data_IF_886342525185
#
_entry.id   IF_886342525185
#
_cell.length_a   1.000
_cell.length_b   1.000
_cell.length_c   1.000
_cell.angle_alpha   90.00
_cell.angle_beta   90.00
_cell.angle_gamma   90.00
#
_symmetry.space_group_name_H-M   'P 1'
#
loop_
_entity.id
_entity.type
_entity.pdbx_description
1 polymer ?
#
# COMPACT_ATOMS: atom_id res chain seq x y z
N UNK A 1 -79.61 6.03 -61.24
CA UNK A 1 -78.18 6.63 -61.08
C UNK A 1 -78.62 7.56 -60.03
N UNK A 2 -77.20 8.33 -59.07
CA UNK A 2 -77.16 9.47 -58.82
C UNK A 2 -77.76 9.42 -57.13
N UNK A 3 -76.96 8.96 -55.73
CA UNK A 3 -76.11 10.17 -55.30
C UNK A 3 -76.98 10.83 -54.46
N UNK A 4 -77.03 10.81 -53.31
CA UNK A 4 -75.86 11.85 -52.09
C UNK A 4 -76.12 11.45 -50.65
N UNK A 5 -74.90 11.54 -50.34
CA UNK A 5 -74.57 11.62 -48.66
C UNK A 5 -74.65 12.88 -47.74
N UNK A 6 -75.03 12.87 -46.59
CA UNK A 6 -74.56 13.62 -45.55
C UNK A 6 -74.06 13.15 -44.45
N UNK A 7 -72.90 13.45 -44.20
CA UNK A 7 -71.53 13.01 -42.37
C UNK A 7 -72.39 13.84 -41.82
N UNK A 8 -72.37 12.95 -40.50
CA UNK A 8 -72.38 13.39 -39.00
C UNK A 8 -71.07 12.53 -38.52
N UNK A 9 -70.47 13.49 -37.40
CA UNK A 9 -69.21 13.34 -37.08
C UNK A 9 -69.13 11.76 -35.74
N UNK A 10 -67.70 11.96 -35.56
CA UNK A 10 -67.46 11.41 -34.32
C UNK A 10 -66.05 11.37 -33.82
N UNK A 11 -66.14 11.72 -32.51
CA UNK A 11 -64.57 12.27 -31.88
C UNK A 11 -63.26 11.11 -32.15
N UNK A 12 -62.19 11.27 -32.02
CA UNK A 12 -60.82 10.79 -32.24
C UNK A 12 -59.94 11.26 -30.85
N UNK A 13 -60.19 10.21 -30.33
CA UNK A 13 -59.55 9.78 -28.85
C UNK A 13 -58.29 10.11 -28.89
N UNK A 14 -57.46 10.91 -28.25
CA UNK A 14 -56.16 10.68 -28.53
C UNK A 14 -55.70 9.63 -27.24
N UNK A 15 -54.85 8.65 -27.68
CA UNK A 15 -54.34 7.65 -26.84
C UNK A 15 -52.49 8.48 -26.48
N UNK A 16 -52.32 8.94 -25.62
CA UNK A 16 -51.18 9.71 -24.56
C UNK A 16 -50.64 7.90 -24.27
N UNK A 17 -49.31 7.60 -25.56
CA UNK A 17 -48.39 6.28 -24.90
C UNK A 17 -47.86 6.94 -24.09
N UNK A 18 -47.20 7.38 -22.61
CA UNK A 18 -46.30 7.01 -22.45
C UNK A 18 -45.09 5.67 -22.35
N UNK A 19 -43.91 6.20 -23.35
CA UNK A 19 -43.14 5.20 -23.82
C UNK A 19 -42.20 5.72 -22.64
N UNK A 20 -42.13 5.30 -21.31
CA UNK A 20 -40.96 5.13 -20.47
C UNK A 20 -39.65 5.00 -21.40
N UNK A 21 -39.16 5.92 -21.75
CA UNK A 21 -37.44 5.14 -22.06
C UNK A 21 -36.84 4.92 -21.14
N UNK A 22 -36.65 3.72 -20.74
CA UNK A 22 -35.27 2.99 -19.73
C UNK A 22 -33.95 3.40 -20.58
N UNK A 23 -33.51 4.30 -20.35
CA UNK A 23 -32.21 4.52 -21.15
C UNK A 23 -31.25 3.84 -19.96
N UNK A 24 -31.49 2.77 -20.83
CA UNK A 24 -29.78 1.99 -20.03
C UNK A 24 -28.50 3.05 -20.12
N UNK A 25 -28.19 3.01 -18.78
CA UNK A 25 -26.38 3.55 -18.81
C UNK A 25 -25.93 1.92 -19.55
N UNK A 26 -24.81 2.58 -20.63
CA UNK A 26 -24.31 1.75 -20.99
C UNK A 26 -22.90 1.77 -19.77
N UNK A 27 -22.76 0.63 -19.27
CA UNK A 27 -21.98 0.21 -18.38
C UNK A 27 -20.46 0.55 -19.11
N UNK A 28 -19.35 1.29 -18.25
CA UNK A 28 -18.25 1.11 -19.01
C UNK A 28 -17.33 0.11 -19.09
N UNK A 29 -17.14 -0.96 -20.09
CA UNK A 29 -16.85 -1.98 -20.49
C UNK A 29 -15.23 -1.83 -20.66
N UNK A 30 -14.36 -2.52 -19.20
CA UNK A 30 -12.85 -2.27 -18.61
C UNK A 30 -12.27 -3.63 -19.55
N UNK A 31 -11.95 -3.39 -21.32
CA UNK A 31 -11.43 -4.27 -22.05
C UNK A 31 -9.52 -4.32 -21.92
N UNK A 32 -9.04 -3.59 -21.09
CA UNK A 32 -7.92 -3.67 -20.24
C UNK A 32 -7.34 -3.12 -18.62
N UNK A 33 -7.11 -4.20 -17.85
CA UNK A 33 -7.17 -3.52 -16.39
C UNK A 33 -5.36 -3.54 -16.48
N UNK A 34 -5.12 -2.28 -15.55
CA UNK A 34 -3.80 -2.12 -15.16
C UNK A 34 -2.78 -1.89 -13.89
N UNK A 35 -2.47 -3.22 -13.59
CA UNK A 35 -1.56 -3.67 -12.54
C UNK A 35 -0.38 -2.94 -11.93
N UNK A 36 -0.67 -2.27 -10.87
CA UNK A 36 0.68 -1.46 -10.56
C UNK A 36 1.11 -1.96 -9.43
N UNK A 37 2.47 -2.11 -9.72
CA UNK A 37 3.34 -2.88 -8.90
C UNK A 37 4.71 -2.17 -8.20
N UNK A 38 4.86 -1.84 -6.71
CA UNK A 38 5.54 -0.71 -6.41
C UNK A 38 7.46 -1.67 -6.76
N UNK A 39 8.29 -0.80 -6.70
CA UNK A 39 9.35 -1.07 -6.95
C UNK A 39 10.60 -1.35 -5.67
N UNK A 40 9.83 -2.34 -5.43
CA UNK A 40 11.08 -2.71 -4.15
C UNK A 40 12.13 -3.51 -4.61
N UNK A 41 12.44 -4.18 -6.09
CA UNK A 41 13.36 -4.16 -6.95
C UNK A 41 13.16 -3.92 -8.18
N UNK A 42 14.19 -4.14 -8.68
CA UNK A 42 14.30 -4.26 -10.50
C UNK A 42 12.81 -4.99 -11.19
N UNK A 43 11.97 -4.43 -12.18
CA UNK A 43 11.11 -4.78 -12.44
C UNK A 43 11.62 -6.42 -13.41
N UNK A 44 12.59 -6.08 -13.77
CA UNK A 44 13.21 -7.97 -14.69
C UNK A 44 13.14 -8.79 -13.30
N UNK A 45 13.70 -8.28 -11.98
CA UNK A 45 13.49 -9.49 -10.92
C UNK A 45 11.85 -10.01 -10.35
N UNK A 46 10.89 -8.40 -10.32
CA UNK A 46 9.80 -8.89 -10.01
C UNK A 46 8.63 -9.26 -11.00
N UNK A 47 8.62 -8.84 -12.43
CA UNK A 47 7.63 -9.19 -13.29
C UNK A 47 7.88 -10.89 -13.64
N UNK A 48 8.68 -11.90 -13.55
CA UNK A 48 8.49 -13.55 -13.17
C UNK A 48 7.59 -13.68 -12.22
N UNK A 49 7.94 -12.54 -11.14
CA UNK A 49 7.19 -13.73 -9.48
C UNK A 49 5.41 -12.96 -10.41
N UNK A 50 5.42 -11.96 -10.79
CA UNK A 50 3.82 -11.31 -10.53
C UNK A 50 3.05 -12.30 -11.69
N UNK A 51 3.81 -12.19 -13.04
CA UNK A 51 2.74 -12.76 -14.02
C UNK A 51 1.95 -13.97 -14.12
N UNK A 52 2.59 -15.28 -13.09
CA UNK A 52 1.22 -16.18 -13.25
C UNK A 52 0.07 -15.86 -12.40
N UNK A 53 0.04 -14.82 -11.31
CA UNK A 53 -1.23 -14.33 -10.64
C UNK A 53 -1.86 -13.47 -11.55
N UNK A 54 -0.80 -12.49 -12.63
CA UNK A 54 -1.61 -11.45 -13.54
C UNK A 54 -2.53 -12.75 -14.90
N UNK A 55 -1.47 -13.40 -14.54
CA UNK A 55 -2.32 -14.39 -16.17
C UNK A 55 -3.33 -14.85 -15.63
N UNK A 56 -3.48 -15.32 -14.17
CA UNK A 56 -4.95 -15.81 -13.90
C UNK A 56 -6.34 -15.05 -13.69
N UNK A 57 -5.86 -13.56 -13.27
CA UNK A 57 -6.42 -12.82 -12.83
C UNK A 57 -7.40 -12.00 -14.60
N UNK A 58 -6.18 -12.35 -15.15
CA UNK A 58 -6.85 -11.99 -16.72
C UNK A 58 -7.56 -13.12 -17.50
N UNK A 59 -7.80 -14.35 -17.02
CA UNK A 59 -8.28 -15.47 -17.19
C UNK A 59 -9.45 -15.47 -16.80
N UNK A 60 -9.59 -15.08 -15.35
CA UNK A 60 -10.98 -15.59 -14.67
C UNK A 60 -12.06 -13.71 -14.73
N UNK A 61 -11.10 -12.63 -15.18
CA UNK A 61 -11.72 -11.38 -15.33
C UNK A 61 -12.08 -11.26 -17.29
N UNK A 62 -11.80 -12.52 -17.86
CA UNK A 62 -11.95 -11.72 -19.48
C UNK A 62 -11.57 -11.05 -19.90
N UNK A 63 -10.78 -10.20 -19.30
CA UNK A 63 -10.02 -9.00 -19.76
C UNK A 63 -8.62 -9.18 -19.64
N UNK A 64 -7.75 -8.51 -20.59
CA UNK A 64 -6.63 -7.99 -20.34
C UNK A 64 -5.84 -7.40 -18.98
N UNK A 65 -5.00 -7.54 -18.28
CA UNK A 65 -4.31 -7.32 -16.79
C UNK A 65 -2.58 -7.18 -17.73
N UNK A 66 -2.70 -5.82 -17.77
CA UNK A 66 -1.13 -5.42 -17.97
C UNK A 66 -0.27 -4.67 -16.80
N UNK A 67 0.72 -5.31 -16.32
CA UNK A 67 1.61 -4.36 -15.18
C UNK A 67 2.18 -3.76 -15.68
N UNK A 68 2.05 -2.81 -14.95
CA UNK A 68 2.24 -1.49 -14.61
C UNK A 68 4.14 -0.93 -13.62
N UNK A 69 4.78 -1.22 -13.95
CA UNK A 69 6.11 -1.18 -13.20
C UNK A 69 6.23 -0.04 -13.36
N UNK A 70 7.18 1.27 -12.40
CA UNK A 70 8.08 2.05 -12.44
C UNK A 70 9.24 2.14 -11.53
N UNK A 71 9.84 3.19 -11.61
CA UNK A 71 11.21 3.33 -10.96
C UNK A 71 11.22 3.60 -9.78
N UNK A 72 9.98 4.01 -9.15
CA UNK A 72 10.08 4.57 -7.56
C UNK A 72 8.26 4.47 -7.57
N UNK A 73 8.09 4.75 -6.34
CA UNK A 73 6.31 4.41 -5.21
C UNK A 73 5.59 5.93 -6.08
N UNK A 74 6.42 6.66 -5.73
CA UNK A 74 5.78 8.22 -6.57
C UNK A 74 5.02 8.13 -7.94
N UNK A 75 5.94 7.19 -8.92
CA UNK A 75 5.48 6.94 -10.17
C UNK A 75 3.92 6.23 -10.17
N UNK A 76 4.33 5.27 -9.45
CA UNK A 76 2.67 4.40 -9.42
C UNK A 76 1.09 5.20 -8.94
N UNK A 77 1.86 6.00 -7.76
CA UNK A 77 0.89 7.17 -7.32
C UNK A 77 0.00 8.07 -8.37
N UNK A 78 1.36 8.72 -8.57
CA UNK A 78 1.11 9.50 -10.11
C UNK A 78 0.08 8.97 -10.87
N UNK A 79 0.45 7.29 -11.31
CA UNK A 79 -0.01 6.78 -12.32
C UNK A 79 -1.94 6.15 -11.96
N UNK A 80 -1.96 6.36 -10.81
CA UNK A 80 -3.07 6.01 -10.31
C UNK A 80 -4.03 7.04 -10.57
N UNK A 81 -3.81 8.27 -10.12
CA UNK A 81 -3.95 9.48 -9.88
C UNK A 81 -4.37 10.13 -11.47
N UNK A 82 -3.56 9.97 -12.23
CA UNK A 82 -4.36 10.23 -13.90
C UNK A 82 -4.88 8.55 -14.68
N UNK A 83 -5.19 8.17 -13.88
CA UNK A 83 -6.66 6.99 -14.28
C UNK A 83 -5.51 6.18 -15.37
N UNK A 84 -4.11 6.17 -15.14
CA UNK A 84 -2.63 4.99 -15.97
C UNK A 84 -3.00 3.64 -15.33
N UNK A 85 -3.14 3.59 -13.95
CA UNK A 85 -3.30 2.24 -13.67
C UNK A 85 -4.95 2.31 -13.24
N UNK A 86 -5.54 0.74 -12.79
CA UNK A 86 -6.56 1.05 -11.94
C UNK A 86 -6.65 0.11 -10.83
N UNK A 87 -5.86 -0.82 -10.84
CA UNK A 87 -5.62 -1.20 -9.14
C UNK A 87 -3.72 -1.23 -8.82
N UNK A 88 -3.58 -1.33 -7.47
CA UNK A 88 -2.01 -1.94 -7.74
C UNK A 88 -2.01 -2.27 -6.23
N UNK A 89 -0.78 -2.90 -5.52
CA UNK A 89 -0.01 -3.50 -4.63
C UNK A 89 0.98 -1.93 -4.22
N UNK A 90 0.57 -1.86 -3.14
CA UNK A 90 1.13 -0.64 -2.57
C UNK A 90 1.45 -0.84 -1.10
N UNK A 91 2.87 -0.32 -0.41
CA UNK A 91 3.13 -0.69 1.04
C UNK A 91 1.98 0.35 1.52
N UNK A 92 1.91 0.07 2.84
CA UNK A 92 0.92 1.65 3.67
C UNK A 92 0.85 2.19 3.60
N UNK A 93 2.17 3.19 3.26
CA UNK A 93 2.63 4.70 3.24
C UNK A 93 2.19 4.97 1.59
N UNK A 94 2.38 4.20 0.97
CA UNK A 94 2.05 4.57 -0.89
C UNK A 94 0.90 4.84 -0.90
N UNK A 95 -0.06 3.44 0.11
CA UNK A 95 -1.77 3.46 -0.18
C UNK A 95 -1.99 4.83 0.53
N UNK A 96 -1.61 5.52 1.69
CA UNK A 96 -1.41 6.45 2.26
C UNK A 96 -2.01 7.74 1.55
N UNK A 97 -0.86 7.87 0.87
CA UNK A 97 -0.42 8.56 -0.18
C UNK A 97 -2.05 8.59 -1.41
N UNK A 98 -1.81 7.25 -1.86
CA UNK A 98 -2.55 6.86 -3.32
C UNK A 98 -4.18 7.59 -2.67
N UNK A 99 -4.98 7.12 -1.59
CA UNK A 99 -6.03 7.59 -0.96
C UNK A 99 -5.99 8.88 -0.93
N UNK A 100 -4.86 9.32 -0.20
CA UNK A 100 -5.05 11.01 0.16
C UNK A 100 -5.36 11.72 -1.40
N UNK A 101 -4.39 11.67 -1.96
CA UNK A 101 -3.97 12.20 -3.40
C UNK A 101 -4.59 11.62 -4.95
N UNK A 102 -4.52 10.39 -4.68
CA UNK A 102 -4.84 9.73 -6.29
C UNK A 102 -5.98 9.05 -6.59
N UNK A 103 -7.00 9.29 -5.19
CA UNK A 103 -8.47 8.75 -5.75
C UNK A 103 -8.56 6.78 -5.29
N UNK A 104 -7.28 6.83 -4.66
CA UNK A 104 -7.36 5.27 -4.13
C UNK A 104 -8.21 4.41 -2.94
N UNK A 105 -8.66 3.47 -3.14
CA UNK A 105 -9.45 2.59 -2.13
C UNK A 105 -8.95 1.95 -1.97
N UNK A 106 -8.44 1.43 -0.46
CA UNK A 106 -7.79 -0.04 -0.08
C UNK A 106 -9.29 -1.46 -0.09
N UNK A 107 -9.40 -2.62 -1.11
CA UNK A 107 -10.14 -3.29 -0.83
C UNK A 107 -10.09 -4.36 -0.23
N UNK A 108 -8.51 -5.10 -0.28
CA UNK A 108 -7.70 -6.11 0.10
C UNK A 108 -6.56 -5.85 0.78
N UNK A 109 -6.18 -6.82 1.69
CA UNK A 109 -4.45 -6.88 2.48
C UNK A 109 -3.80 -8.09 2.02
N UNK A 110 -2.70 -8.46 1.50
CA UNK A 110 -1.93 -9.41 2.11
C UNK A 110 -1.97 -10.12 3.08
N UNK A 111 -1.94 -11.58 2.98
CA UNK A 111 -1.50 -11.96 4.10
C UNK A 111 0.09 -13.34 3.78
N UNK A 112 1.03 -12.75 5.11
CA UNK A 112 2.06 -13.74 4.87
C UNK A 112 1.92 -15.22 4.65
N UNK A 113 2.36 -15.65 4.06
CA UNK A 113 2.80 -17.18 3.72
C UNK A 113 3.45 -17.86 5.03
N UNK A 114 4.25 -17.35 5.38
CA UNK A 114 4.84 -17.89 6.37
C UNK A 114 4.30 -17.57 7.71
N UNK A 115 2.98 -16.50 7.96
CA UNK A 115 1.48 -16.87 9.28
C UNK A 115 2.23 -15.29 9.66
N UNK A 116 3.40 -15.14 9.86
CA UNK A 116 3.31 -13.82 10.58
C UNK A 116 2.30 -12.75 10.65
N UNK A 117 1.75 -11.80 11.31
CA UNK A 117 0.66 -10.57 11.11
C UNK A 117 0.77 -9.31 10.20
N UNK A 118 2.64 -9.74 9.44
CA UNK A 118 2.94 -8.35 9.26
C UNK A 118 4.70 -8.56 8.86
N UNK A 119 5.14 -7.30 8.74
CA UNK A 119 6.56 -7.55 8.64
C UNK A 119 7.22 -6.59 9.27
N UNK A 120 8.77 -6.05 9.01
CA UNK A 120 9.50 -5.27 9.98
C UNK A 120 10.10 -4.63 9.11
N UNK A 121 10.65 -3.17 9.37
CA UNK A 121 11.52 -2.15 9.08
C UNK A 121 12.86 -3.19 9.11
N UNK A 122 14.21 -2.49 9.10
CA UNK A 122 15.39 -2.72 9.30
C UNK A 122 16.15 -1.82 9.01
N UNK A 123 17.34 -1.97 10.00
CA UNK A 123 18.22 -1.24 9.67
C UNK A 123 19.83 -2.37 9.47
N UNK A 124 20.57 -2.12 7.85
CA UNK A 124 21.35 -3.23 7.61
C UNK A 124 22.53 -2.32 7.61
N UNK A 125 23.88 -3.27 7.69
CA UNK A 125 25.20 -2.89 7.55
C UNK A 125 26.15 -3.72 7.08
N UNK A 126 27.16 -4.13 6.58
CA UNK A 126 27.60 -4.79 6.27
C UNK A 126 28.03 -5.66 7.14
N UNK A 127 28.22 -7.18 7.20
CA UNK A 127 28.60 -8.15 8.11
C UNK A 127 30.06 -7.49 9.08
N UNK A 128 31.19 -7.43 8.07
CA UNK A 128 32.34 -7.20 8.37
C UNK A 128 32.21 -4.97 9.24
N UNK A 129 31.19 -4.63 9.25
CA UNK A 129 30.77 -3.32 9.99
C UNK A 129 31.05 -3.02 10.89
N UNK A 130 31.82 -2.40 12.50
CA UNK A 130 32.03 -2.74 13.41
C UNK A 130 30.90 -1.96 14.45
N UNK A 131 29.92 -1.98 13.85
CA UNK A 131 28.80 -1.67 14.07
C UNK A 131 27.77 -1.96 14.65
N UNK A 132 26.70 -1.82 16.00
CA UNK A 132 26.04 -3.18 16.31
C UNK A 132 24.56 -2.99 16.44
N UNK A 133 24.10 -1.38 16.41
CA UNK A 133 22.92 -1.02 16.96
C UNK A 133 22.86 0.52 16.36
N UNK A 134 21.91 0.87 16.64
CA UNK A 134 21.42 2.80 16.49
C UNK A 134 21.91 3.56 16.88
N UNK A 135 22.65 3.44 18.05
CA UNK A 135 23.45 4.37 19.27
C UNK A 135 24.74 4.47 18.10
N UNK A 136 25.39 3.41 17.98
CA UNK A 136 26.57 3.46 17.13
C UNK A 136 26.85 3.72 16.06
N UNK A 137 25.22 3.82 15.16
CA UNK A 137 25.34 4.59 13.60
C UNK A 137 25.16 6.34 14.31
N UNK A 138 24.44 6.48 14.86
CA UNK A 138 24.07 8.15 15.18
C UNK A 138 25.15 8.53 16.27
N UNK A 139 25.81 7.57 16.91
CA UNK A 139 27.23 8.78 17.35
C UNK A 139 28.38 8.69 15.86
N UNK A 140 28.16 8.30 15.00
CA UNK A 140 29.66 8.08 14.42
C UNK A 140 28.35 8.49 12.64
N UNK A 141 27.64 9.02 12.87
CA UNK A 141 26.92 9.50 11.45
C UNK A 141 27.74 10.21 10.23
N UNK A 142 28.31 11.36 11.23
CA UNK A 142 29.56 12.70 10.39
C UNK A 142 30.19 11.69 9.52
N UNK A 143 30.53 10.61 9.98
CA UNK A 143 31.73 9.53 8.86
C UNK A 143 30.72 8.79 7.75
N UNK A 144 29.64 8.32 7.89
CA UNK A 144 28.96 7.38 7.35
C UNK A 144 28.18 7.76 5.79
N UNK A 145 28.06 6.83 5.25
CA UNK A 145 27.02 7.14 3.74
C UNK A 145 25.51 5.81 4.47
N UNK A 146 24.74 6.58 4.24
CA UNK A 146 23.40 6.44 4.10
C UNK A 146 22.75 6.09 3.03
N UNK A 147 22.00 4.63 3.10
CA UNK A 147 21.08 4.64 2.18
C UNK A 147 19.58 4.60 2.77
N UNK A 148 18.43 5.37 2.59
CA UNK A 148 17.72 5.87 2.73
C UNK A 148 16.81 5.27 1.78
N UNK A 149 15.57 4.64 2.03
CA UNK A 149 14.53 4.30 1.25
C UNK A 149 13.77 5.34 0.21
N UNK A 150 12.78 4.63 -0.55
CA UNK A 150 12.07 5.43 -1.29
C UNK A 150 10.85 6.16 0.09
N UNK A 151 10.71 7.74 -0.53
CA UNK A 151 10.35 8.27 0.41
C UNK A 151 8.86 8.06 0.59
N UNK A 152 8.13 7.22 -0.37
CA UNK A 152 6.99 6.52 0.47
C UNK A 152 7.04 5.14 0.24
N UNK A 153 7.92 4.85 1.07
CA UNK A 153 7.95 3.70 1.68
C UNK A 153 7.50 3.61 3.24
N UNK A 154 7.09 2.98 3.78
CA UNK A 154 6.53 2.28 4.75
C UNK A 154 8.12 2.13 5.92
N UNK A 155 8.44 0.81 5.25
CA UNK A 155 9.88 0.16 6.25
C UNK A 155 10.78 1.22 5.30
N UNK A 156 10.91 1.43 4.57
CA UNK A 156 12.11 2.71 3.70
C UNK A 156 12.48 3.68 4.43
N UNK A 157 11.66 4.38 4.72
CA UNK A 157 11.66 5.85 4.79
C UNK A 157 10.64 6.67 6.27
N UNK A 158 9.31 6.06 6.71
CA UNK A 158 8.24 6.37 7.58
C UNK A 158 8.75 5.56 8.89
N UNK A 159 8.88 4.77 9.17
CA UNK A 159 9.16 3.53 10.35
C UNK A 159 10.78 4.29 10.84
N UNK A 160 11.70 4.13 9.74
CA UNK A 160 12.91 4.63 10.82
C UNK A 160 13.10 5.92 10.68
N UNK A 161 12.23 7.15 9.96
CA UNK A 161 11.98 7.88 10.07
C UNK A 161 11.49 8.61 11.45
N UNK A 162 10.65 7.62 11.73
CA UNK A 162 10.26 8.27 13.68
C UNK A 162 11.52 7.70 14.56
N UNK A 163 11.55 6.10 14.61
CA UNK A 163 11.92 5.31 15.35
C UNK A 163 13.56 5.54 16.07
N UNK A 164 14.23 5.47 14.09
CA UNK A 164 15.38 5.76 14.36
C UNK A 164 15.61 7.42 14.39
N UNK A 165 15.37 8.21 13.98
CA UNK A 165 15.47 9.60 13.46
C UNK A 165 14.72 10.69 14.38
N UNK A 166 13.43 11.09 13.99
CA UNK A 166 12.45 11.72 15.11
C UNK A 166 12.52 11.69 16.26
N UNK A 167 12.39 10.15 16.89
CA UNK A 167 12.87 10.16 18.63
C UNK A 167 14.10 10.59 19.06
N UNK A 168 15.13 10.79 18.09
CA UNK A 168 16.40 10.77 18.57
C UNK A 168 16.63 12.30 18.35
N UNK A 169 15.71 12.97 18.00
CA UNK A 169 15.97 15.27 17.58
C UNK A 169 16.61 14.72 16.20
N UNK A 170 17.06 13.95 15.46
CA UNK A 170 17.71 14.29 14.55
C UNK A 170 17.32 14.01 12.96
N UNK A 171 17.78 14.68 12.09
CA UNK A 171 17.15 14.16 10.67
C UNK A 171 18.37 13.56 9.77
N UNK A 172 18.22 12.69 9.05
CA UNK A 172 18.91 11.52 8.06
C UNK A 172 19.95 12.39 7.11
N UNK A 173 19.16 13.34 6.44
CA UNK A 173 19.71 14.52 5.48
C UNK A 173 21.14 15.46 6.42
N UNK A 174 20.61 15.50 7.86
CA UNK A 174 21.42 16.83 8.26
C UNK A 174 22.78 16.20 9.05
N UNK A 175 23.00 15.12 9.72
CA UNK A 175 23.75 14.71 10.39
C UNK A 175 24.59 13.25 9.74
N UNK A 176 24.28 12.79 8.19
CA UNK A 176 24.96 11.64 7.44
C UNK A 176 25.80 12.43 6.55
N UNK A 177 27.22 11.90 6.51
CA UNK A 177 28.29 12.49 5.70
C UNK A 177 27.46 12.64 4.13
N UNK A 178 26.38 11.70 3.43
CA UNK A 178 26.25 11.47 2.57
C UNK A 178 25.36 10.84 2.93
N UNK A 179 23.20 11.65 2.19
CA UNK A 179 22.46 10.19 1.72
C UNK A 179 22.00 10.13 0.53
N UNK A 180 21.38 9.01 0.45
CA UNK A 180 20.97 8.30 -1.04
C UNK A 180 19.62 7.96 -0.45
N UNK A 181 18.74 7.85 -1.48
CA UNK A 181 17.21 7.27 -1.67
C UNK A 181 17.17 6.08 -2.42
N UNK A 182 16.69 4.61 -2.72
CA UNK A 182 16.65 4.15 -3.41
C UNK A 182 15.62 2.92 -2.94
N UNK A 183 15.29 1.95 -3.78
CA UNK A 183 14.70 1.19 -3.31
C UNK A 183 15.23 -0.18 -2.38
N UNK A 184 14.45 -1.37 -2.05
CA UNK A 184 14.57 -1.57 -0.83
C UNK A 184 16.10 -3.11 -1.17
N UNK A 185 16.12 -3.66 -2.84
CA UNK A 185 16.91 -4.45 -3.31
C UNK A 185 18.56 -3.40 -3.74
N UNK A 186 17.98 -2.61 -3.91
CA UNK A 186 19.27 -1.72 -4.75
C UNK A 186 20.03 -1.22 -2.58
N UNK A 187 19.34 -0.43 -2.16
CA UNK A 187 20.20 -0.44 -0.68
C UNK A 187 20.69 -1.57 -0.40
N UNK A 188 20.16 -2.88 0.01
CA UNK A 188 20.42 -3.92 0.26
C UNK A 188 21.89 -4.88 -0.60
N UNK A 189 22.05 -4.53 -1.76
CA UNK A 189 23.00 -4.32 -2.74
C UNK A 189 24.42 -3.56 -2.04
N UNK A 190 24.04 -2.34 -2.18
CA UNK A 190 24.99 -1.29 -2.06
C UNK A 190 25.19 -1.60 -0.66
N UNK A 191 24.92 -1.74 0.84
CA UNK A 191 25.60 -2.42 1.83
C UNK A 191 26.42 -3.46 1.34
N UNK A 192 25.65 -4.59 0.87
CA UNK A 192 26.59 -5.81 0.87
C UNK A 192 27.68 -5.55 -0.30
N UNK A 193 28.15 -4.32 -0.89
CA UNK A 193 28.90 -4.43 -1.61
C UNK A 193 29.82 -3.25 -1.20
N UNK A 194 29.66 -2.91 -0.27
CA UNK A 194 30.08 -1.51 1.11
C UNK A 194 30.61 -0.42 -0.09
N UNK A 195 28.98 0.39 -1.20
CA UNK A 195 29.21 1.19 -1.49
C UNK A 195 28.30 2.26 -0.73
N UNK A 196 27.86 1.83 0.23
CA UNK A 196 27.22 2.72 1.33
C UNK A 196 27.16 2.26 2.55
N UNK A 197 27.19 2.50 3.92
CA UNK A 197 27.98 2.30 4.83
C UNK A 197 26.55 1.10 6.21
N UNK A 198 25.63 2.25 5.68
CA UNK A 198 24.33 1.37 6.61
C UNK A 198 22.77 2.11 5.75
N UNK A 199 21.80 0.95 5.72
CA UNK A 199 20.66 1.34 5.15
C UNK A 199 19.28 0.49 5.59
N UNK A 200 18.33 1.40 5.28
CA UNK A 200 16.96 1.24 5.47
C UNK A 200 16.42 -0.39 4.91
N UNK A 201 16.01 -1.56 5.34
CA UNK A 201 15.77 -2.39 4.62
C UNK A 201 14.43 -3.05 4.78
N UNK A 202 13.47 -4.52 5.05
CA UNK A 202 12.94 -5.23 5.62
C UNK A 202 12.63 -6.55 5.49
N UNK A 203 11.92 -7.29 6.53
CA UNK A 203 12.05 -8.66 6.53
C UNK A 203 11.83 -9.17 5.29
N UNK A 204 10.70 -8.67 4.62
CA UNK A 204 10.09 -9.74 3.62
C UNK A 204 11.52 -9.68 2.52
N UNK A 205 12.07 -8.53 2.11
CA UNK A 205 12.57 -8.28 1.32
C UNK A 205 14.19 -9.19 1.40
N UNK A 206 14.36 -9.22 2.71
CA UNK A 206 15.83 -9.98 2.96
C UNK A 206 15.12 -11.71 2.61
N UNK A 207 14.31 -12.00 3.21
CA UNK A 207 13.66 -13.73 2.65
C UNK A 207 13.57 -13.94 1.10
N UNK A 208 13.44 -12.55 -0.02
CA UNK A 208 13.50 -12.53 -0.94
C UNK A 208 15.23 -12.80 -1.82
N UNK A 209 15.85 -11.63 -0.78
CA UNK A 209 17.37 -11.43 -1.01
C UNK A 209 17.75 -12.86 -0.89
N UNK A 210 17.59 -13.85 0.29
CA UNK A 210 18.35 -14.87 1.20
C UNK A 210 17.62 -15.83 -0.56
N UNK A 211 16.63 -16.04 -1.14
CA UNK A 211 16.49 -16.81 -1.80
C UNK A 211 16.98 -16.24 -3.33
N UNK A 212 17.24 -15.50 -3.90
CA UNK A 212 17.21 -14.48 -5.05
C UNK A 212 19.31 -14.45 -5.14
N UNK A 213 20.37 -14.20 -4.17
CA UNK A 213 21.09 -13.70 -4.14
C UNK A 213 21.99 -13.91 -2.61
N UNK A 214 21.77 -15.19 -2.24
CA UNK A 214 22.22 -15.53 -0.70
C UNK A 214 23.61 -15.34 -0.40
N UNK A 215 24.76 -15.25 -1.38
CA UNK A 215 25.87 -14.72 -1.44
C UNK A 215 25.90 -13.16 -1.02
N UNK A 216 24.83 -11.83 -1.16
CA UNK A 216 25.01 -10.98 -0.70
C UNK A 216 23.89 -10.69 0.37
N UNK A 217 23.30 -11.72 0.88
CA UNK A 217 22.38 -11.75 2.11
C UNK A 217 23.62 -12.17 2.78
N UNK A 218 24.07 -12.68 3.10
CA UNK A 218 25.41 -13.61 3.62
C UNK A 218 26.12 -12.11 4.35
N UNK A 219 26.20 -11.08 3.23
CA UNK A 219 27.11 -9.90 3.68
C UNK A 219 26.28 -8.89 4.28
N UNK A 220 24.95 -9.53 4.89
CA UNK A 220 24.38 -8.36 6.10
C UNK A 220 24.17 -8.95 7.06
N UNK A 221 24.24 -7.86 7.56
CA UNK A 221 24.04 -7.81 9.73
C UNK A 221 22.83 -6.68 9.61
N UNK A 222 21.51 -6.97 9.82
CA UNK A 222 20.71 -6.58 10.75
C UNK A 222 20.85 -6.12 12.28
N UNK A 223 21.34 -4.92 12.39
CA UNK A 223 21.29 -3.67 14.06
C UNK A 223 20.71 -3.26 14.37
N UNK A 224 19.42 -2.77 13.39
CA UNK A 224 17.61 -2.56 14.29
C UNK A 224 16.74 -3.57 13.73
N UNK A 225 15.84 -3.50 14.34
CA UNK A 225 14.18 -3.71 13.89
C UNK A 225 13.21 -2.95 14.25
N UNK A 226 12.29 -2.72 13.79
CA UNK A 226 11.02 -1.72 13.96
C UNK A 226 10.14 -2.38 14.83
N UNK A 227 9.15 -2.07 15.42
CA UNK A 227 7.69 -2.61 15.74
C UNK A 227 7.21 -3.04 14.35
N UNK A 228 6.14 -4.02 14.69
CA UNK A 228 5.36 -4.82 13.54
C UNK A 228 4.75 -4.01 12.49
N UNK A 229 4.96 -3.75 10.98
CA UNK A 229 4.31 -3.03 10.28
C UNK A 229 2.66 -3.92 9.52
N UNK A 230 1.61 -3.86 9.61
CA UNK A 230 0.53 -4.52 8.99
C UNK A 230 0.59 -4.43 7.40
N UNK A 231 0.62 -6.08 6.95
CA UNK A 231 0.66 -6.55 5.67
C UNK A 231 0.32 -5.52 4.76
N UNK A 232 0.85 -5.43 3.85
CA UNK A 232 0.51 -4.63 2.63
C UNK A 232 -1.13 -4.81 1.72
N UNK A 233 -1.48 -3.00 1.69
CA UNK A 233 -2.61 -3.55 0.52
C UNK A 233 -2.51 -3.30 -0.25
N UNK A 234 -3.57 -4.25 -1.30
CA UNK A 234 -4.17 -3.31 -2.49
C UNK A 234 -5.48 -2.46 -2.34
N UNK A 235 -5.00 -1.42 -3.68
CA UNK A 235 -5.77 -0.74 -3.80
C UNK A 235 -6.38 -0.18 -4.84
N UNK A 236 -7.45 0.03 -5.27
CA UNK A 236 -8.26 0.51 -6.30
C UNK A 236 -8.41 1.78 -7.18
N UNK A 237 -8.37 2.15 -8.20
CA UNK A 237 -9.15 3.74 -8.36
C UNK A 237 -10.53 3.75 -8.13
N UNK A 238 -10.95 4.86 -6.84
CA UNK A 238 -12.76 5.19 -7.02
C UNK A 238 -13.75 5.14 -8.00
N UNK A 239 -13.09 5.80 -8.95
CA UNK A 239 -13.94 5.48 -10.66
C UNK A 239 -13.46 4.31 -10.92
N UNK A 240 -13.62 3.20 -10.60
CA UNK A 240 -13.78 2.13 -11.50
C UNK A 240 -15.26 1.45 -11.37
N UNK A 241 -15.32 0.95 -12.44
CA UNK A 241 -17.53 0.48 -12.41
C UNK A 241 -17.33 -0.16 -11.64
N UNK A 242 -18.38 0.07 -10.66
CA UNK A 242 -18.97 -1.52 -9.59
C UNK A 242 -18.63 -2.63 -9.22
N UNK A 243 -19.10 -2.92 -11.23
CA UNK A 243 -19.33 -4.42 -11.61
C UNK A 243 -17.94 -4.96 -11.82
N UNK A 244 -16.72 -3.85 -12.02
CA UNK A 244 -15.33 -4.57 -12.04
C UNK A 244 -14.60 -4.35 -10.52
N UNK A 245 -15.40 -3.82 -9.89
CA UNK A 245 -14.62 -3.79 -8.54
C UNK A 245 -15.34 -4.74 -7.53
N UNK A 246 -16.53 -5.45 -8.05
CA UNK A 246 -17.05 -6.78 -7.38
C UNK A 246 -16.71 -7.94 -7.86
N UNK A 247 -15.97 -7.92 -9.58
CA UNK A 247 -15.61 -9.21 -10.27
C UNK A 247 -13.72 -9.06 -9.45
N UNK A 248 -13.35 -7.94 -9.21
CA UNK A 248 -12.02 -8.11 -8.78
C UNK A 248 -11.80 -8.19 -7.21
N UNK A 249 -12.89 -7.94 -6.58
CA UNK A 249 -13.02 -8.09 -4.97
C UNK A 249 -13.01 -9.92 -5.17
N UNK A 250 -14.05 -10.28 -5.70
CA UNK A 250 -14.32 -11.83 -5.74
C UNK A 250 -12.92 -12.29 -6.32
N UNK A 251 -12.20 -12.37 -7.46
CA UNK A 251 -11.16 -12.91 -7.61
C UNK A 251 -10.12 -13.00 -6.33
N UNK A 252 -10.01 -11.66 -5.93
CA UNK A 252 -8.54 -11.18 -4.94
C UNK A 252 -9.18 -12.44 -3.82
N UNK A 253 -10.18 -12.19 -3.39
CA UNK A 253 -10.64 -12.77 -1.57
C UNK A 253 -11.34 -14.65 -1.92
N UNK A 254 -10.85 -14.92 -3.21
CA UNK A 254 -10.71 -16.65 -3.24
C UNK A 254 -9.71 -17.37 -3.92
N UNK A 255 -8.70 -16.16 -4.22
CA UNK A 255 -7.52 -16.42 -4.91
C UNK A 255 -6.73 -17.03 -3.22
N UNK A 256 -6.13 -18.72 -4.14
CA UNK A 256 -5.10 -19.24 -3.21
C UNK A 256 -5.55 -20.55 -2.41
N UNK A 257 -6.79 -20.25 -2.62
CA UNK A 257 -7.68 -21.85 -1.66
C UNK A 257 -7.28 -22.96 -2.67
N UNK A 258 -6.61 -23.00 -3.97
CA UNK A 258 -6.39 -24.11 -4.54
C UNK A 258 -4.81 -24.09 -4.38
N UNK A 259 -4.50 -25.36 -4.71
CA UNK A 259 -2.77 -25.88 -4.34
C UNK A 259 -2.19 -25.27 -5.29
N UNK A 260 -2.62 -25.14 -6.83
CA UNK A 260 -2.35 -24.34 -8.05
C UNK A 260 -2.06 -22.90 -7.85
N UNK A 261 -3.39 -22.41 -7.09
CA UNK A 261 -2.92 -21.56 -6.80
C UNK A 261 -2.18 -20.49 -6.06
N UNK A 262 -1.98 -21.24 -4.93
CA UNK A 262 -1.30 -20.79 -3.77
C UNK A 262 0.20 -21.11 -4.15
N UNK A 263 0.72 -22.33 -5.30
CA UNK A 263 2.12 -22.17 -5.90
C UNK A 263 2.14 -20.47 -6.90
N UNK A 264 1.64 -20.52 -7.22
CA UNK A 264 1.25 -18.87 -8.39
C UNK A 264 1.48 -17.79 -7.27
N UNK A 265 1.20 -17.71 -5.82
CA UNK A 265 1.34 -16.78 -5.22
C UNK A 265 2.66 -16.89 -4.27
N UNK A 266 3.31 -17.97 -3.51
CA UNK A 266 4.80 -18.11 -2.66
C UNK A 266 5.45 -17.68 -3.11
N UNK A 267 5.83 -17.50 -4.69
CA UNK A 267 6.87 -16.43 -4.69
C UNK A 267 6.53 -15.01 -4.54
N UNK A 268 5.37 -14.96 -4.27
CA UNK A 268 5.20 -13.11 -3.71
C UNK A 268 5.02 -13.15 -2.03
N UNK A 269 5.33 -14.32 -1.81
CA UNK A 269 5.59 -14.58 0.20
C UNK A 269 4.08 -14.61 0.52
N UNK A 270 2.97 -14.77 -0.36
CA UNK A 270 1.63 -14.78 0.08
C UNK A 270 0.94 -16.13 0.00
N UNK A 271 -0.08 -15.93 1.56
CA UNK A 271 -0.94 -17.54 1.17
C UNK A 271 -2.06 -17.08 0.86
N UNK A 272 -2.77 -15.88 1.38
CA UNK A 272 -4.18 -15.45 0.89
C UNK A 272 -4.23 -13.79 0.57
N UNK A 273 -5.67 -13.40 0.84
CA UNK A 273 -5.90 -12.20 0.69
C UNK A 273 -7.04 -11.99 2.12
N UNK A 274 -6.65 -10.90 2.36
CA UNK A 274 -8.09 -11.03 3.58
C UNK A 274 -8.61 -9.33 3.17
N UNK A 275 -9.73 -9.43 3.29
CA UNK A 275 -10.74 -8.40 2.65
C UNK A 275 -10.37 -6.78 4.18
N UNK A 276 -10.15 -5.83 3.34
CA UNK A 276 -9.78 -5.15 4.64
C UNK A 276 -10.30 -3.61 3.68
N UNK A 277 -9.84 -2.18 4.36
CA UNK A 277 -10.29 -0.68 4.13
C UNK A 277 -9.32 0.13 4.23
N UNK A 278 -10.03 1.14 3.95
CA UNK A 278 -8.87 2.71 4.39
C UNK A 278 -8.70 2.59 6.19
N UNK A 279 -9.15 2.17 7.02
CA UNK A 279 -9.27 2.06 8.53
C UNK A 279 -7.88 1.12 8.56
N UNK A 280 -7.29 0.46 8.04
CA UNK A 280 -5.43 -0.44 7.91
C UNK A 280 -4.69 0.90 8.33
N UNK A 281 -4.97 1.62 7.52
CA UNK A 281 -3.94 2.96 7.40
C UNK A 281 -3.95 3.80 8.78
N UNK A 282 -5.36 3.74 9.61
CA UNK A 282 -5.02 4.36 10.91
C UNK A 282 -3.76 4.02 11.77
N UNK A 283 -2.98 3.58 12.19
CA UNK A 283 -1.87 3.15 12.82
C UNK A 283 -0.67 4.03 12.17
N UNK A 284 -0.78 4.15 10.79
CA UNK A 284 0.29 5.14 9.22
C UNK A 284 0.04 6.02 9.48
N UNK A 285 -0.81 6.35 9.62
CA UNK A 285 -0.85 8.19 9.94
C UNK A 285 -0.72 8.89 10.97
N UNK A 286 -1.20 7.59 12.29
CA UNK A 286 -0.46 8.19 13.30
C UNK A 286 0.69 8.34 13.58
N UNK A 287 1.34 7.42 12.86
CA UNK A 287 2.82 7.17 12.84
C UNK A 287 3.59 8.64 12.05
N UNK A 288 2.85 8.70 10.67
CA UNK A 288 3.05 9.83 10.33
C UNK A 288 3.11 11.04 10.92
N UNK A 289 2.01 11.39 12.27
CA UNK A 289 1.86 12.50 12.89
C UNK A 289 2.82 12.57 13.85
N UNK A 290 2.87 11.75 14.42
CA UNK A 290 4.31 11.15 15.27
C UNK A 290 5.49 11.94 14.95
N UNK A 291 5.74 11.50 13.57
CA UNK A 291 7.00 12.18 12.69
C UNK A 291 6.95 13.54 13.14
N UNK A 292 6.36 13.75 12.37
CA UNK A 292 5.65 15.30 11.78
C UNK A 292 5.81 16.36 13.53
N UNK A 293 5.21 15.66 14.55
CA UNK A 293 5.67 16.13 15.99
C UNK A 293 6.37 16.65 16.34
N UNK A 294 7.60 15.48 16.27
CA UNK A 294 8.94 15.27 17.06
C UNK A 294 9.42 16.06 15.93
N UNK A 295 9.89 16.37 14.87
CA UNK A 295 10.05 17.20 13.49
C UNK A 295 10.13 18.80 14.27
N UNK A 296 8.54 19.21 14.24
CA UNK A 296 8.32 20.32 14.79
C UNK A 296 9.05 20.46 16.32
N UNK A 297 8.44 19.67 16.92
CA UNK A 297 9.29 20.29 18.23
C UNK A 297 10.67 20.06 18.29
N UNK A 298 11.19 20.01 17.39
CA UNK A 298 13.14 19.77 17.28
C UNK A 298 13.09 21.32 16.73
N UNK A 299 12.55 21.51 15.97
CA UNK A 299 12.52 23.00 14.89
C UNK A 299 13.10 24.37 15.67
N UNK A 300 14.14 24.50 15.88
CA UNK A 300 14.19 25.71 16.78
C UNK A 300 14.42 27.21 15.76
N UNK A 301 14.05 26.82 14.45
CA UNK A 301 13.31 28.16 13.43
C UNK A 301 12.16 28.92 13.92
N UNK A 302 11.33 28.40 14.53
CA UNK A 302 9.93 28.98 14.39
C UNK A 302 9.99 29.26 16.10
N UNK A 303 9.17 30.29 15.85
CA UNK A 303 8.54 30.98 17.36
C UNK A 303 7.81 30.56 18.24
N UNK A 304 7.96 30.53 19.56
CA UNK A 304 7.73 29.55 20.70
C UNK A 304 5.87 29.60 20.39
N UNK A 305 5.30 30.77 20.06
CA UNK A 305 3.75 31.05 19.90
C UNK A 305 3.38 30.02 18.57
N UNK A 306 3.77 30.16 17.48
CA UNK A 306 3.74 29.28 16.13
C UNK A 306 4.03 27.78 16.55
N UNK A 307 5.29 27.43 16.88
CA UNK A 307 5.27 26.22 17.32
C UNK A 307 3.99 25.38 18.50
N UNK A 308 4.00 26.50 19.29
CA UNK A 308 3.00 25.65 20.51
C UNK A 308 1.61 25.54 19.57
N UNK A 309 1.14 26.54 18.31
CA UNK A 309 -0.14 26.50 18.00
C UNK A 309 -0.08 24.98 17.09
N UNK A 310 1.43 25.46 16.24
CA UNK A 310 0.97 23.95 15.28
C UNK A 310 0.88 22.46 16.10
N UNK A 311 1.72 22.60 17.10
CA UNK A 311 1.82 21.18 17.93
C UNK A 311 0.19 20.77 18.72
N UNK A 312 -0.31 21.89 18.91
CA UNK A 312 -1.77 21.54 19.38
C UNK A 312 -2.32 21.04 18.13
N UNK A 313 -2.56 21.62 17.47
CA UNK A 313 -2.77 20.73 15.90
C UNK A 313 -2.66 19.24 15.31
N UNK A 314 -1.58 18.95 15.33
CA UNK A 314 -0.93 17.62 15.58
C UNK A 314 -1.70 16.68 16.30
N UNK A 315 -1.80 17.35 17.72
CA UNK A 315 -2.21 16.60 18.89
C UNK A 315 -3.79 16.51 19.24
N UNK A 316 -4.37 17.36 18.25
CA UNK A 316 -6.03 17.20 18.25
C UNK A 316 -6.19 16.02 17.45
N UNK A 317 -5.24 16.13 16.32
CA UNK A 317 -5.29 14.92 15.34
C UNK A 317 -4.82 13.60 15.35
N UNK A 318 -4.14 13.68 16.14
CA UNK A 318 -3.69 12.41 17.17
C UNK A 318 -4.94 12.02 18.05
N UNK A 319 -5.71 12.49 19.13
CA UNK A 319 -6.67 12.43 19.23
C UNK A 319 -7.78 11.62 18.60
N UNK A 320 -7.96 12.26 17.67
CA UNK A 320 -9.16 11.74 16.57
C UNK A 320 -8.73 10.09 16.41
N UNK A 321 -7.30 10.47 15.40
CA UNK A 321 -6.91 8.80 15.17
C UNK A 321 -7.47 7.89 16.86
N UNK A 322 -6.76 7.93 17.45
CA UNK A 322 -6.65 7.28 18.70
C UNK A 322 -7.91 6.96 19.09
N UNK A 323 -8.95 7.73 19.08
CA UNK A 323 -10.27 7.60 19.35
C UNK A 323 -11.24 6.24 18.12
N UNK A 324 -10.56 6.32 17.05
CA UNK A 324 -10.81 5.99 16.05
C UNK A 324 -10.13 4.29 15.97
N UNK A 325 -8.75 4.24 16.13
CA UNK A 325 -8.40 2.86 16.33
C UNK A 325 -8.93 2.06 17.44
N UNK A 326 -9.12 2.64 18.73
CA UNK A 326 -10.00 1.75 19.94
C UNK A 326 -11.10 1.50 19.37
N UNK A 327 -12.28 2.27 18.57
CA UNK A 327 -13.44 1.40 18.14
C UNK A 327 -13.32 0.93 17.28
N UNK A 328 -11.99 0.73 16.65
CA UNK A 328 -11.97 -0.41 15.53
C UNK A 328 -11.47 -1.64 15.96
N UNK A 329 -10.63 -1.71 17.29
CA UNK A 329 -10.05 -2.38 17.97
C UNK A 329 -11.68 -3.01 19.14
N UNK A 330 -12.47 -2.25 19.55
CA UNK A 330 -13.31 -2.88 20.12
C UNK A 330 -14.19 -3.36 18.74
N UNK A 331 -14.23 -3.27 17.79
CA UNK A 331 -15.55 -3.90 17.08
C UNK A 331 -14.62 -5.38 16.32
N UNK A 332 -13.52 -4.91 16.19
CA UNK A 332 -12.85 -6.59 15.54
C UNK A 332 -13.08 -7.86 16.91
N UNK A 333 -12.90 -6.79 18.49
CA UNK A 333 -12.79 -8.04 19.38
C UNK A 333 -14.24 -8.43 18.99
N UNK A 334 -15.17 -7.77 19.53
CA UNK A 334 -16.67 -8.05 19.01
C UNK A 334 -16.85 -8.80 18.24
N UNK A 335 -16.25 -9.06 16.96
CA UNK A 335 -16.13 -9.97 15.74
C UNK A 335 -15.69 -11.51 16.03
N UNK A 336 -14.49 -11.36 16.41
CA UNK A 336 -13.87 -12.48 17.36
C UNK A 336 -14.60 -13.16 18.05
N UNK A 337 -15.02 -12.39 18.73
CA UNK A 337 -16.42 -12.98 20.55
C UNK A 337 -17.10 -13.94 19.57
N UNK A 338 -18.10 -13.21 18.33
CA UNK A 338 -18.63 -13.44 17.46
C UNK A 338 -19.16 -14.77 16.70
N UNK A 339 -18.04 -14.60 15.92
CA UNK A 339 -17.04 -16.10 15.27
C UNK A 339 -16.84 -16.98 16.25
N UNK A 340 -15.95 -16.91 17.45
CA UNK A 340 -16.37 -18.27 18.70
C UNK A 340 -17.26 -18.74 18.97
N UNK A 341 -18.36 -18.31 19.34
CA UNK A 341 -19.71 -18.52 19.58
C UNK A 341 -20.66 -18.95 18.66
N UNK A 342 -20.33 -18.84 17.47
CA UNK A 342 -20.92 -19.19 15.92
C UNK A 342 -20.17 -20.75 15.88
N UNK A 343 -18.65 -20.84 16.12
CA UNK A 343 -18.05 -22.01 16.22
C UNK A 343 -18.44 -23.02 17.40
N UNK A 344 -18.52 -22.88 18.33
CA UNK A 344 -18.88 -23.93 19.45
C UNK A 344 -20.51 -23.95 19.20
N UNK A 345 -21.28 -23.30 18.52
CA UNK A 345 -22.63 -23.74 18.29
C UNK A 345 -22.80 -24.46 16.81
N UNK A 346 -22.14 -25.01 16.33
CA UNK A 346 -21.91 -26.63 15.41
C UNK A 346 -21.08 -27.63 15.88
#
# INVERSE_FOLDING_TARGET
>A
MSTKHRRLALPLIAGLGLLGSQLAVAEEQIDTLRFGIISTEASQNQEPLWRPFLDDMAETLGVEVEPFFANDYAAVIQAMRFDKIDLAWYGNKSAMEAVDRAGGEIFAQTVPENGEPGYWSLLIVHQDSPYENVEDILANASQLTFGNGDPNSTSGFLVPGYYVFAQNGVEATDIFKRTLNSNHETNALSVANRQVDVATFNTESMDRLELAHPDKAAQLKVIWQSPLIPSDPLVWRENLPESMKTRLRDFILSYGETEEQREKIEPLQWARFDASDNDQLLPIRQLELFKQRAQLAADDSLNEADKQHQLAELDARLDDLDERLKAREAARAEQGEAGLTTAMAQ
#
